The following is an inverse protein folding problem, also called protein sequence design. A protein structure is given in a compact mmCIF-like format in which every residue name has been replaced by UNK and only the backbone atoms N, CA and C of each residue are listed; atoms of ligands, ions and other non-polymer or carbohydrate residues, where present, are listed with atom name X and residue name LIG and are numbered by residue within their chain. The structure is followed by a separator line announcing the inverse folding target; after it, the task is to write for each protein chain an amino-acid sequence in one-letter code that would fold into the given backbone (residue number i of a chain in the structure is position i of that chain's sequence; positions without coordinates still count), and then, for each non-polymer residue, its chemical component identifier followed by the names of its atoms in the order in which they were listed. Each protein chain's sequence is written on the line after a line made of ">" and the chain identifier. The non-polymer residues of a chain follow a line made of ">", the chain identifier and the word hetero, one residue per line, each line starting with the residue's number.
data_IF_555034695092
#
_entry.id   IF_555034695092
#
_cell.length_a   1.000
_cell.length_b   1.000
_cell.length_c   1.000
_cell.angle_alpha   90.00
_cell.angle_beta   90.00
_cell.angle_gamma   90.00
#
_symmetry.space_group_name_H-M   'P 1'
#
loop_
_entity.id
_entity.type
_entity.pdbx_description
1 polymer ?
#
# COMPACT_ATOMS: atom_id res chain seq x y z
N UNK A 1 -27.28 7.01 -3.25
CA UNK A 1 -26.41 7.43 -2.13
C UNK A 1 -25.48 8.04 -3.09
N UNK A 2 -24.74 9.16 -1.80
CA UNK A 2 -23.55 9.76 -1.94
C UNK A 2 -22.49 8.73 -2.19
N UNK A 3 -21.09 8.33 -2.99
CA UNK A 3 -20.26 7.65 -2.81
C UNK A 3 -19.77 7.85 -1.17
N UNK A 4 -19.09 8.77 -0.98
CA UNK A 4 -18.36 9.67 0.10
C UNK A 4 -19.15 8.80 1.29
N UNK A 5 -20.58 9.11 1.31
CA UNK A 5 -21.38 8.67 2.56
C UNK A 5 -21.40 7.14 2.54
N UNK A 6 -20.96 6.17 1.64
CA UNK A 6 -21.20 4.71 1.07
C UNK A 6 -19.65 4.49 2.21
N UNK A 7 -18.71 5.18 1.77
CA UNK A 7 -17.34 4.77 1.59
C UNK A 7 -17.34 4.88 3.79
N UNK A 8 -17.83 6.40 3.83
CA UNK A 8 -17.60 6.44 5.57
C UNK A 8 -18.62 4.98 6.30
N UNK A 9 -19.78 4.76 5.87
CA UNK A 9 -20.29 3.68 6.42
C UNK A 9 -19.50 2.36 6.10
N UNK A 10 -19.09 2.23 5.03
CA UNK A 10 -18.17 0.56 5.02
C UNK A 10 -17.26 0.90 6.07
N UNK A 11 -16.71 1.98 6.24
CA UNK A 11 -15.15 2.08 6.42
C UNK A 11 -15.59 2.21 8.29
N UNK A 12 -16.74 2.16 8.64
CA UNK A 12 -16.76 2.17 9.68
C UNK A 12 -17.24 0.40 10.56
N UNK A 13 -18.02 0.35 9.32
CA UNK A 13 -18.25 -1.20 9.51
C UNK A 13 -17.02 -2.20 9.61
N UNK A 14 -16.28 -1.94 8.72
CA UNK A 14 -15.44 -2.76 8.38
C UNK A 14 -14.09 -2.51 9.19
N UNK A 15 -13.78 -1.16 9.47
CA UNK A 15 -12.35 -0.74 9.81
C UNK A 15 -11.66 -0.71 8.68
N UNK A 16 -10.78 0.03 9.17
CA UNK A 16 -9.33 0.41 8.33
C UNK A 16 -8.06 0.06 8.91
N UNK A 17 -7.99 -0.86 7.66
CA UNK A 17 -6.59 -1.78 8.35
C UNK A 17 -5.20 -1.42 7.37
N UNK A 18 -3.80 -0.89 7.53
CA UNK A 18 -3.08 -0.54 7.09
C UNK A 18 -2.26 -1.16 6.90
N UNK A 19 -1.75 -2.59 7.30
CA UNK A 19 -1.79 -3.90 7.29
C UNK A 19 -2.34 -5.26 6.93
N UNK A 20 -1.62 -6.35 6.55
CA UNK A 20 -2.19 -7.45 5.58
C UNK A 20 -2.58 -7.69 7.65
N UNK A 21 -3.78 -8.31 7.30
CA UNK A 21 -4.33 -8.98 8.84
C UNK A 21 -5.37 -10.29 8.55
N UNK A 22 -5.49 -10.79 8.99
CA UNK A 22 -6.02 -12.08 8.90
C UNK A 22 -7.93 -11.75 9.48
N UNK A 23 -8.56 -11.75 8.05
CA UNK A 23 -10.30 -11.65 8.40
C UNK A 23 -11.13 -12.37 9.21
N UNK A 24 -10.45 -13.75 9.62
CA UNK A 24 -10.86 -14.76 11.04
C UNK A 24 -10.91 -14.01 12.04
N UNK A 25 -9.61 -13.79 12.37
CA UNK A 25 -8.98 -13.21 13.66
C UNK A 25 -9.23 -11.42 14.08
N UNK A 26 -9.12 -11.10 12.97
CA UNK A 26 -8.83 -9.66 13.16
C UNK A 26 -7.19 -8.97 13.37
N UNK A 27 -6.17 -10.14 13.71
CA UNK A 27 -5.12 -9.66 13.92
C UNK A 27 -4.16 -9.69 12.67
N UNK A 28 -3.21 -8.81 13.25
CA UNK A 28 -1.88 -8.56 12.14
C UNK A 28 -1.53 -9.46 11.68
N UNK A 29 -1.04 -9.84 10.38
CA UNK A 29 -0.23 -10.94 9.68
C UNK A 29 1.25 -10.73 10.47
N UNK A 30 2.18 -12.16 10.24
CA UNK A 30 3.36 -11.82 10.85
C UNK A 30 3.82 -13.27 9.60
N UNK A 31 4.84 -12.96 9.67
CA UNK A 31 6.03 -13.78 8.61
C UNK A 31 5.91 -15.74 10.02
N UNK A 32 5.34 -16.08 8.88
CA UNK A 32 5.30 -17.63 9.85
C UNK A 32 3.90 -17.72 9.94
N UNK A 33 2.82 -16.88 10.31
CA UNK A 33 1.55 -17.19 10.94
C UNK A 33 1.15 -18.05 10.10
N UNK A 34 0.01 -19.02 10.50
CA UNK A 34 -0.70 -19.63 9.83
C UNK A 34 -2.22 -19.39 9.59
N UNK A 35 -2.53 -19.09 8.56
CA UNK A 35 -4.12 -18.46 8.07
C UNK A 35 -5.29 -19.26 8.84
N UNK A 36 -5.88 -18.62 9.91
CA UNK A 36 -7.41 -19.23 10.16
C UNK A 36 -8.33 -18.77 8.82
N UNK A 37 -8.82 -17.38 8.32
CA UNK A 37 -9.31 -17.03 7.40
C UNK A 37 -8.44 -16.47 6.20
N UNK A 38 -8.63 -15.48 5.66
CA UNK A 38 -8.37 -14.85 4.27
C UNK A 38 -7.24 -13.63 5.03
N UNK A 39 -5.96 -13.54 4.51
CA UNK A 39 -5.30 -12.69 4.27
C UNK A 39 -6.08 -11.26 3.91
N UNK A 40 -5.95 -10.02 4.43
CA UNK A 40 -6.99 -9.03 3.93
C UNK A 40 -6.13 -7.61 4.23
N UNK A 41 -6.83 -6.63 3.51
CA UNK A 41 -5.84 -5.11 3.82
C UNK A 41 -6.67 -4.00 3.33
N UNK A 42 -6.61 -3.08 3.99
CA UNK A 42 -7.25 -1.39 3.80
C UNK A 42 -8.88 -2.20 4.49
N UNK A 43 -10.00 -1.85 3.81
CA UNK A 43 -11.38 -1.71 3.99
C UNK A 43 -11.85 -3.09 3.62
N UNK A 44 -11.59 -4.22 4.13
CA UNK A 44 -12.27 -5.46 3.71
C UNK A 44 -11.56 -6.37 2.57
N UNK A 45 -10.18 -5.86 1.83
CA UNK A 45 -10.10 -6.28 0.78
C UNK A 45 -8.91 -7.61 0.80
N UNK A 46 -9.75 -8.50 0.42
CA UNK A 46 -9.11 -10.17 0.47
C UNK A 46 -8.15 -9.65 -0.58
N UNK A 47 -6.26 -10.18 -0.25
CA UNK A 47 -5.39 -10.23 -0.99
C UNK A 47 -5.26 -11.85 -1.22
N UNK A 48 -5.72 -12.86 -0.90
CA UNK A 48 -5.13 -13.95 -1.22
C UNK A 48 -5.39 -14.42 -2.89
N UNK A 49 -4.84 -15.13 -2.63
CA UNK A 49 -4.32 -15.60 -4.12
C UNK A 49 -5.50 -16.14 -5.02
N UNK A 50 -6.83 -16.32 -4.43
CA UNK A 50 -8.30 -16.39 -4.92
C UNK A 50 -9.33 -15.29 -4.75
N UNK A 51 -8.44 -14.32 -3.78
CA UNK A 51 -9.21 -13.39 -3.38
C UNK A 51 -9.17 -12.28 -4.80
N UNK A 52 -9.47 -10.84 -4.73
CA UNK A 52 -9.88 -9.59 -5.48
C UNK A 52 -8.11 -9.38 -5.72
N UNK A 53 -7.67 -8.88 -4.96
CA UNK A 53 -6.54 -8.44 -5.41
C UNK A 53 -6.39 -7.35 -5.07
N UNK A 54 -5.53 -5.99 -5.98
CA UNK A 54 -5.96 -4.55 -5.95
C UNK A 54 -6.26 -4.55 -8.05
N UNK A 55 -6.31 -3.69 -8.50
CA UNK A 55 -6.34 -3.35 -9.87
C UNK A 55 -5.66 -2.60 -10.12
N UNK A 56 -4.77 -2.48 -11.54
CA UNK A 56 -3.85 -1.82 -11.98
C UNK A 56 -4.05 -0.44 -11.78
N UNK A 57 -5.17 0.58 -11.79
CA UNK A 57 -5.22 1.73 -10.80
C UNK A 57 -4.72 2.51 -9.70
N UNK A 58 -5.43 0.89 -8.85
CA UNK A 58 -4.80 1.15 -7.39
C UNK A 58 -3.49 0.50 -7.35
N UNK A 59 -2.46 -0.25 -8.18
CA UNK A 59 -1.12 -0.59 -7.84
C UNK A 59 -0.78 1.02 -8.55
N UNK A 60 -0.94 1.73 -9.75
CA UNK A 60 -0.46 3.23 -9.88
C UNK A 60 -0.30 3.76 -8.62
N UNK A 61 -1.54 4.04 -8.33
CA UNK A 61 -1.68 5.05 -7.12
C UNK A 61 -1.25 4.29 -6.05
N UNK A 62 -0.77 3.41 -5.76
CA UNK A 62 0.35 3.16 -4.68
C UNK A 62 1.71 3.34 -5.14
N UNK A 63 1.98 3.02 -6.05
CA UNK A 63 3.18 3.43 -6.68
C UNK A 63 3.53 5.27 -6.81
N UNK A 64 2.55 5.88 -6.80
CA UNK A 64 2.75 7.68 -7.33
C UNK A 64 3.18 7.72 -5.48
N UNK A 65 2.46 7.22 -4.77
CA UNK A 65 2.84 7.06 -2.83
C UNK A 65 3.82 7.28 -2.94
N UNK A 66 4.70 5.87 -3.31
CA UNK A 66 5.75 5.31 -3.03
C UNK A 66 6.96 6.67 -3.41
N UNK A 67 6.50 6.53 -4.56
CA UNK A 67 7.47 7.64 -5.43
C UNK A 67 7.66 9.04 -4.77
N UNK A 68 6.44 9.47 -4.52
CA UNK A 68 6.57 10.87 -3.52
C UNK A 68 7.48 10.73 -2.20
N UNK A 69 7.24 9.23 -1.53
CA UNK A 69 7.35 9.32 -0.20
C UNK A 69 9.14 8.93 -0.06
N UNK A 70 9.72 8.51 -1.22
CA UNK A 70 11.17 8.12 -1.61
C UNK A 70 11.76 9.71 -2.28
N UNK A 71 11.08 10.32 -2.91
CA UNK A 71 11.09 11.97 -3.21
C UNK A 71 11.65 12.83 -2.10
N UNK A 72 10.49 12.71 -1.18
CA UNK A 72 11.02 13.41 -0.05
C UNK A 72 11.79 12.69 1.11
N UNK A 73 12.61 11.19 0.85
CA UNK A 73 13.49 11.47 1.66
C UNK A 73 15.00 11.72 0.95
N UNK A 74 15.15 11.39 -0.21
CA UNK A 74 16.37 11.67 -0.94
C UNK A 74 16.52 13.29 -1.14
N UNK A 75 15.75 14.15 -1.06
CA UNK A 75 15.30 15.44 -1.08
C UNK A 75 16.74 16.15 -0.05
N UNK A 76 17.43 15.99 1.18
CA UNK A 76 17.77 15.82 1.79
C UNK A 76 19.65 15.95 1.97
N UNK A 77 19.76 14.64 0.42
CA UNK A 77 21.11 14.75 -0.12
C UNK A 77 21.43 15.71 -0.71
N UNK A 78 22.90 15.74 -0.73
CA UNK A 78 23.26 16.92 -1.66
C UNK A 78 23.29 16.38 -3.01
N UNK A 79 22.13 16.17 -3.78
CA UNK A 79 22.20 15.52 -4.93
C UNK A 79 21.49 17.32 -6.27
N UNK A 80 22.13 18.40 -5.97
CA UNK A 80 21.57 19.50 -6.08
C UNK A 80 21.89 19.58 -7.71
N UNK A 81 22.44 18.60 -8.23
CA UNK A 81 22.84 18.60 -10.13
C UNK A 81 22.23 17.51 -10.84
N UNK A 82 21.66 17.03 -9.97
CA UNK A 82 21.14 15.28 -10.95
C UNK A 82 19.97 15.81 -11.64
N UNK A 83 20.39 15.29 -13.00
CA UNK A 83 19.50 15.57 -13.97
C UNK A 83 18.12 14.79 -13.84
N UNK A 84 17.08 14.60 -14.49
CA UNK A 84 15.85 13.63 -14.76
C UNK A 84 16.51 12.27 -14.13
N UNK A 85 17.35 11.69 -15.43
CA UNK A 85 17.96 10.94 -15.85
C UNK A 85 18.48 9.76 -14.09
N UNK A 86 19.11 10.68 -13.61
CA UNK A 86 19.82 10.45 -12.58
C UNK A 86 19.10 10.90 -11.45
N UNK A 87 18.02 10.99 -10.81
CA UNK A 87 16.71 11.29 -10.10
C UNK A 87 16.12 9.75 -10.45
N UNK A 88 16.01 9.38 -11.41
CA UNK A 88 15.10 8.16 -11.97
C UNK A 88 15.56 6.85 -11.29
N UNK A 89 17.07 6.82 -11.71
CA UNK A 89 17.96 6.00 -11.37
C UNK A 89 17.91 5.40 -9.83
N UNK A 90 17.85 7.06 -8.88
CA UNK A 90 18.24 6.49 -7.50
C UNK A 90 16.73 6.55 -7.05
N UNK A 91 15.79 7.13 -7.60
CA UNK A 91 14.55 6.69 -6.95
C UNK A 91 13.79 5.12 -7.10
N UNK A 92 14.60 4.25 -8.21
CA UNK A 92 14.27 3.03 -8.42
C UNK A 92 14.99 2.22 -7.89
N UNK A 93 16.44 2.62 -7.24
CA UNK A 93 17.28 2.13 -6.62
C UNK A 93 16.42 2.10 -4.95
N UNK A 94 16.47 2.97 -4.56
CA UNK A 94 15.84 3.36 -3.16
C UNK A 94 14.83 2.67 -3.34
N UNK A 95 13.62 2.09 -4.42
CA UNK A 95 12.52 1.32 -4.31
C UNK A 95 13.09 -0.24 -4.01
N UNK A 96 14.01 -0.70 -4.97
CA UNK A 96 14.43 -1.82 -4.55
C UNK A 96 14.99 -2.14 -3.26
N UNK A 97 15.53 -1.40 -2.55
CA UNK A 97 16.84 -1.20 -1.21
C UNK A 97 15.18 -1.23 -0.20
N UNK A 98 14.23 -0.74 -0.62
CA UNK A 98 12.94 -0.80 0.50
C UNK A 98 12.24 -1.70 0.71
#
# INVERSE_FOLDING_TARGET
>A
MDKQKLINLISDHEGVKLKVYDDATGQELKAGDVLVGHPTIGIGRNVAKDGLGISQEEAEFMLMNDIDRVKEEIKNFPIEHLNEVRTAIIIDMAFNMG
#
